data_IF_072231138587
#
_entry.id   IF_072231138587
#
_cell.length_a   1.000
_cell.length_b   1.000
_cell.length_c   1.000
_cell.angle_alpha   90.00
_cell.angle_beta   90.00
_cell.angle_gamma   90.00
#
_symmetry.space_group_name_H-M   'P 1'
#
loop_
_entity.id
_entity.type
_entity.pdbx_description
1 polymer ?
#
# COMPACT_ATOMS: atom_id res chain seq x y z
N UNK A 1 -13.68 -18.49 -3.23
CA UNK A 1 -13.33 -17.55 -2.31
C UNK A 1 -14.40 -16.78 -2.36
N UNK A 2 -15.32 -16.30 -0.73
CA UNK A 2 -15.53 -15.16 -0.49
C UNK A 2 -15.30 -13.73 -1.04
N UNK A 3 -15.64 -12.60 -1.52
CA UNK A 3 -14.91 -11.45 -1.99
C UNK A 3 -14.67 -10.66 -0.85
N UNK A 4 -15.03 -10.81 0.54
CA UNK A 4 -14.26 -9.93 1.92
C UNK A 4 -12.96 -11.20 2.02
N UNK A 5 -13.33 -12.02 2.03
CA UNK A 5 -11.69 -12.98 2.38
C UNK A 5 -10.83 -12.57 1.45
N UNK A 6 -10.95 -12.49 0.25
CA UNK A 6 -9.80 -12.32 -0.97
C UNK A 6 -9.59 -10.88 -0.49
N UNK A 7 -10.48 -9.78 -0.31
CA UNK A 7 -9.83 -8.38 0.21
C UNK A 7 -8.75 -8.52 1.19
N UNK A 8 -9.50 -9.21 2.28
CA UNK A 8 -8.46 -9.49 3.50
C UNK A 8 -7.03 -9.94 3.04
N UNK A 9 -7.06 -10.85 2.24
CA UNK A 9 -5.48 -11.60 1.71
C UNK A 9 -5.05 -10.32 1.14
N UNK A 10 -5.66 -10.10 0.10
CA UNK A 10 -4.95 -8.92 -0.37
C UNK A 10 -4.38 -8.09 0.34
N UNK A 11 -5.02 -7.66 1.24
CA UNK A 11 -4.45 -6.36 1.88
C UNK A 11 -3.62 -6.97 2.94
N UNK A 12 -3.56 -8.09 3.37
CA UNK A 12 -2.41 -8.48 4.67
C UNK A 12 -1.22 -8.72 2.93
N UNK A 13 -1.48 -9.39 2.16
CA UNK A 13 -0.15 -9.48 1.24
C UNK A 13 0.51 -8.31 1.31
N UNK A 14 0.27 -6.84 0.37
CA UNK A 14 0.21 -5.92 0.53
C UNK A 14 0.84 -5.34 1.82
N UNK A 15 0.68 -5.11 2.88
CA UNK A 15 0.20 -5.08 4.13
C UNK A 15 2.12 -5.59 4.68
N UNK A 16 2.01 -6.77 4.32
CA UNK A 16 3.27 -7.65 4.16
C UNK A 16 4.78 -7.07 3.49
N UNK A 17 4.05 -7.03 2.17
CA UNK A 17 5.15 -6.38 0.98
C UNK A 17 5.82 -4.76 1.73
N UNK A 18 4.69 -3.95 2.04
CA UNK A 18 5.03 -2.54 2.48
C UNK A 18 5.70 -2.57 4.45
N UNK A 19 5.46 -3.44 4.63
CA UNK A 19 6.03 -3.30 5.92
C UNK A 19 7.76 -3.83 5.93
N UNK A 20 7.84 -4.54 5.03
CA UNK A 20 9.47 -5.38 4.33
C UNK A 20 10.14 -4.38 3.81
N UNK A 21 9.18 -3.78 3.02
CA UNK A 21 9.96 -2.40 2.46
C UNK A 21 10.54 -1.06 2.99
N UNK A 22 9.42 -1.36 4.45
CA UNK A 22 9.83 0.00 5.57
C UNK A 22 10.56 -0.55 6.56
N UNK A 23 10.56 -1.71 6.52
CA UNK A 23 11.84 -2.61 7.14
C UNK A 23 13.23 -2.25 6.71
N UNK A 24 13.15 -2.32 5.36
CA UNK A 24 14.20 -2.40 4.80
C UNK A 24 14.92 -0.99 4.34
N UNK A 25 14.24 -0.05 4.18
CA UNK A 25 14.57 1.66 4.07
C UNK A 25 15.05 1.83 5.78
N UNK A 26 14.21 1.37 6.77
CA UNK A 26 14.67 1.86 7.94
C UNK A 26 16.28 1.92 8.56
N UNK A 27 16.72 0.11 8.06
CA UNK A 27 17.92 -0.75 8.35
C UNK A 27 19.11 0.08 7.30
N UNK A 28 18.50 0.44 6.05
CA UNK A 28 19.73 0.78 5.50
C UNK A 28 19.45 2.26 4.94
N UNK A 29 18.74 3.12 5.78
CA UNK A 29 18.53 4.38 5.61
C UNK A 29 19.61 5.13 4.75
N UNK A 30 21.18 5.08 5.43
CA UNK A 30 22.52 5.43 5.03
C UNK A 30 22.70 5.19 3.52
N UNK A 31 22.20 3.97 3.13
CA UNK A 31 22.80 3.58 2.12
C UNK A 31 21.34 4.35 0.59
N UNK A 32 20.42 4.46 1.02
CA UNK A 32 19.45 4.89 0.09
C UNK A 32 20.21 6.15 -0.13
N UNK A 33 20.27 6.49 -2.06
CA UNK A 33 20.96 7.25 -2.76
C UNK A 33 20.20 8.51 -2.44
N UNK A 34 20.45 10.13 -2.38
CA UNK A 34 20.14 11.38 -1.96
C UNK A 34 18.81 11.09 -1.29
N UNK A 35 18.58 10.27 -0.39
CA UNK A 35 17.44 10.63 0.83
C UNK A 35 17.88 12.05 1.30
N UNK A 36 16.80 12.75 1.85
CA UNK A 36 16.93 13.65 2.56
C UNK A 36 17.15 13.60 4.01
N UNK A 37 18.00 14.50 4.95
CA UNK A 37 18.59 13.98 5.76
C UNK A 37 18.15 14.12 7.32
N UNK A 38 16.64 14.56 6.74
CA UNK A 38 15.40 15.19 8.18
C UNK A 38 14.87 13.35 8.18
N UNK A 39 15.25 12.31 7.19
CA UNK A 39 14.29 11.58 7.36
C UNK A 39 15.38 10.35 8.39
N UNK A 40 14.05 9.85 9.20
CA UNK A 40 15.17 9.06 10.07
C UNK A 40 14.14 7.65 10.38
N UNK A 41 14.68 6.59 10.82
CA UNK A 41 14.86 4.95 10.75
C UNK A 41 13.00 5.61 11.62
N UNK A 42 13.19 5.94 12.84
CA UNK A 42 11.98 6.43 13.49
C UNK A 42 10.90 7.12 12.62
N UNK A 43 10.83 8.13 11.81
CA UNK A 43 10.08 8.28 10.87
C UNK A 43 9.62 7.49 10.14
N UNK A 44 10.12 6.53 9.59
CA UNK A 44 9.97 5.54 8.49
C UNK A 44 9.29 4.67 9.62
N UNK A 45 9.64 4.20 10.33
CA UNK A 45 8.17 3.23 11.40
C UNK A 45 7.05 3.94 11.75
N UNK A 46 6.88 5.18 12.13
CA UNK A 46 5.53 6.05 12.34
C UNK A 46 4.85 6.11 10.74
N UNK A 47 5.71 6.71 9.72
CA UNK A 47 4.91 6.58 8.47
C UNK A 47 4.39 5.22 8.32
N UNK A 48 4.86 4.19 8.35
CA UNK A 48 4.25 3.05 8.31
C UNK A 48 3.04 2.34 8.92
N UNK A 49 3.43 3.10 10.07
CA UNK A 49 2.00 2.67 11.11
C UNK A 49 1.05 3.33 10.87
N UNK A 50 0.91 4.74 10.22
CA UNK A 50 0.08 5.43 10.24
C UNK A 50 -0.55 5.19 8.64
N UNK A 51 0.04 4.86 7.78
CA UNK A 51 -0.37 3.92 6.38
C UNK A 51 -1.21 3.04 6.60
N UNK A 52 -0.96 2.07 7.72
CA UNK A 52 -1.11 0.99 7.96
C UNK A 52 -2.92 0.96 9.09
N UNK A 53 -3.08 2.01 9.47
CA UNK A 53 -4.40 2.88 10.36
C UNK A 53 -5.10 2.79 9.41
N UNK A 54 -4.70 3.66 8.21
CA UNK A 54 -5.98 3.48 7.27
C UNK A 54 -6.44 2.66 6.48
N UNK A 55 -5.18 1.09 5.81
CA UNK A 55 -6.12 0.32 5.82
C UNK A 55 -6.93 -0.61 6.83
N UNK A 56 -7.10 -0.62 8.11
CA UNK A 56 -7.14 -1.05 9.27
C UNK A 56 -8.74 -0.10 9.13
N UNK A 57 -8.46 0.74 9.22
CA UNK A 57 -10.28 1.26 9.22
C UNK A 57 -10.79 1.40 7.92
N UNK A 58 -10.02 1.34 7.26
CA UNK A 58 -10.48 1.04 5.70
C UNK A 58 -11.71 -0.33 5.52
N UNK A 59 -10.85 -1.15 5.85
CA UNK A 59 -11.73 -2.37 6.46
C UNK A 59 -12.38 -2.75 7.46
N UNK A 60 -12.64 -1.46 8.25
CA UNK A 60 -13.70 -1.27 9.19
C UNK A 60 -14.97 -0.80 8.84
N UNK A 61 -14.55 -0.33 8.29
CA UNK A 61 -15.56 0.73 7.13
C UNK A 61 -16.36 0.01 6.49
N UNK A 62 -15.25 -1.11 5.54
CA UNK A 62 -16.28 -1.72 4.81
C UNK A 62 -17.17 -3.08 5.26
N UNK A 63 -16.88 -3.55 6.45
CA UNK A 63 -17.78 -4.74 7.30
C UNK A 63 -18.97 -4.27 8.36
N UNK A 64 -18.69 -2.56 8.39
CA UNK A 64 -19.01 -2.15 9.42
C UNK A 64 -19.95 -0.76 9.53
N UNK A 65 -19.89 -0.34 8.46
CA UNK A 65 -20.74 1.09 8.04
C UNK A 65 -20.96 1.06 6.38
N UNK A 66 -20.10 1.23 5.90
CA UNK A 66 -20.35 1.13 4.22
C UNK A 66 -19.40 0.51 3.41
N UNK A 67 -19.80 -0.35 2.39
CA UNK A 67 -18.90 -0.91 1.71
C UNK A 67 -18.28 -0.02 0.94
N UNK A 68 -18.94 1.49 0.21
CA UNK A 68 -18.24 1.81 -1.08
C UNK A 68 -17.92 3.05 -0.22
N UNK A 69 -17.52 3.82 1.08
CA UNK A 69 -16.66 4.42 1.75
C UNK A 69 -15.20 3.51 2.16
N UNK A 70 -15.72 2.25 2.82
CA UNK A 70 -14.52 1.53 2.84
C UNK A 70 -13.91 0.70 1.98
N UNK A 71 -14.23 0.58 0.92
CA UNK A 71 -13.21 0.73 -0.49
C UNK A 71 -12.78 1.66 -1.08
N UNK A 72 -13.50 3.03 -0.84
CA UNK A 72 -12.69 3.89 -1.17
C UNK A 72 -11.11 4.34 -0.04
N UNK A 73 -11.75 3.98 1.19
CA UNK A 73 -10.27 3.96 1.90
C UNK A 73 -9.25 3.01 1.78
N UNK A 74 -9.67 1.90 1.92
CA UNK A 74 -8.82 0.56 0.87
C UNK A 74 -8.07 1.16 -0.40
N UNK A 75 -8.89 1.21 -1.35
CA UNK A 75 -7.97 2.38 -2.28
C UNK A 75 -7.05 3.25 -2.32
N UNK A 76 -7.43 4.32 -1.47
CA UNK A 76 -6.43 5.16 -0.81
C UNK A 76 -4.94 4.44 -0.25
N UNK A 77 -5.46 3.71 1.06
CA UNK A 77 -3.85 2.53 1.82
C UNK A 77 -3.46 1.96 0.44
N UNK A 78 -4.15 1.13 -1.02
CA UNK A 78 -2.75 0.96 -2.07
C UNK A 78 -2.65 1.98 -2.53
N UNK A 79 -2.76 2.62 -3.14
CA UNK A 79 -2.41 4.51 -3.79
C UNK A 79 -1.28 4.59 -2.77
N UNK A 80 -0.82 4.58 -1.89
CA UNK A 80 -0.17 5.31 -0.84
C UNK A 80 1.58 4.01 -1.29
N UNK A 81 1.49 3.01 -1.63
CA UNK A 81 2.03 2.13 -1.68
C UNK A 81 2.91 2.61 -3.26
N UNK A 82 1.98 3.21 -3.95
CA UNK A 82 3.03 3.76 -5.02
C UNK A 82 4.13 4.87 -4.65
N UNK A 83 3.88 5.29 -3.48
CA UNK A 83 4.91 5.82 -2.65
C UNK A 83 6.33 5.43 -2.65
N UNK A 84 6.67 4.10 -2.81
CA UNK A 84 7.65 3.44 -3.27
C UNK A 84 9.00 3.88 -4.41
N UNK A 85 7.21 4.59 -5.49
CA UNK A 85 8.60 5.28 -6.34
C UNK A 85 8.72 6.16 -6.44
N UNK A 86 9.09 6.91 -5.35
CA UNK A 86 9.56 8.51 -5.03
C UNK A 86 11.22 8.13 -5.32
N UNK A 87 11.75 6.70 -4.68
CA UNK A 87 12.68 6.65 -4.95
C UNK A 87 13.75 6.36 -6.07
N UNK A 88 12.60 6.39 -6.99
CA UNK A 88 13.26 6.56 -8.32
C UNK A 88 13.20 8.24 -8.69
N UNK A 89 12.64 8.83 -8.23
CA UNK A 89 12.62 10.34 -8.66
C UNK A 89 13.51 11.23 -7.82
N UNK A 90 14.16 10.50 -7.44
CA UNK A 90 15.25 11.32 -6.46
C UNK A 90 16.76 10.51 -6.81
N UNK A 91 16.70 9.37 -7.47
CA UNK A 91 17.85 9.34 -8.03
C UNK A 91 17.74 7.60 -9.12
N UNK A 92 18.19 7.31 -10.20
CA UNK A 92 18.24 6.18 -10.78
C UNK A 92 17.96 4.96 -10.52
N UNK A 93 17.28 3.88 -11.22
CA UNK A 93 16.94 2.88 -10.62
C UNK A 93 18.45 1.90 -10.53
N UNK A 94 19.51 1.99 -11.18
CA UNK A 94 20.92 1.72 -11.50
C UNK A 94 21.83 2.30 -10.03
N UNK A 95 21.45 3.33 -9.52
CA UNK A 95 21.73 3.91 -8.51
C UNK A 95 21.53 2.79 -7.09
N UNK A 96 20.20 2.00 -7.29
CA UNK A 96 19.72 1.37 -6.20
C UNK A 96 20.42 -0.32 -5.93
N UNK A 97 20.37 -0.71 -4.90
CA UNK A 97 20.68 -2.04 -4.73
C UNK A 97 19.77 -3.26 -4.97
N UNK A 98 19.85 -4.48 -5.73
CA UNK A 98 18.67 -5.06 -5.86
C UNK A 98 17.94 -5.27 -5.06
N UNK A 99 18.47 -5.43 -3.69
CA UNK A 99 17.64 -5.63 -2.33
C UNK A 99 16.26 -4.56 -2.21
N UNK A 100 16.77 -3.15 -2.68
CA UNK A 100 15.85 -1.94 -2.74
C UNK A 100 15.41 -1.85 -3.91
N UNK A 101 15.39 -2.28 -5.30
CA UNK A 101 14.68 -2.29 -6.02
C UNK A 101 13.35 -3.26 -6.35
N UNK A 102 13.83 -4.51 -5.47
CA UNK A 102 13.01 -6.04 -5.24
C UNK A 102 11.98 -5.37 -4.05
N UNK A 103 12.30 -4.67 -3.10
CA UNK A 103 11.63 -4.21 -1.92
C UNK A 103 10.71 -3.39 -2.63
N UNK A 104 11.08 -2.46 -3.62
CA UNK A 104 10.10 -1.70 -3.83
C UNK A 104 9.08 -2.01 -4.82
N UNK A 105 9.64 -2.39 -5.89
CA UNK A 105 8.78 -3.49 -6.94
C UNK A 105 7.61 -4.30 -6.54
N UNK A 106 7.87 -5.25 -5.38
CA UNK A 106 7.20 -5.81 -4.43
C UNK A 106 6.03 -5.21 -3.96
N UNK A 107 6.54 -4.26 -3.53
CA UNK A 107 5.14 -3.19 -2.47
C UNK A 107 4.24 -2.66 -3.73
N UNK A 108 4.88 -2.02 -4.75
CA UNK A 108 4.56 -1.35 -5.77
C UNK A 108 3.25 -2.50 -6.58
N UNK A 109 3.59 -3.86 -7.05
CA UNK A 109 2.84 -4.78 -7.60
C UNK A 109 1.43 -5.77 -6.64
N UNK A 110 2.22 -4.88 -5.48
CA UNK A 110 0.74 -5.41 -4.61
C UNK A 110 -0.19 -4.48 -4.22
N UNK A 111 0.50 -3.69 -4.51
CA UNK A 111 -0.80 -2.29 -4.27
C UNK A 111 -1.29 -2.12 -5.01
N UNK A 112 -1.07 -3.01 -6.59
CA UNK A 112 -1.39 -2.37 -7.47
C UNK A 112 -2.86 -3.17 -7.01
N UNK A 113 -2.36 -4.64 -7.26
CA UNK A 113 -3.43 -5.84 -6.99
C UNK A 113 -4.39 -5.44 -6.32
N UNK A 114 -3.98 -5.00 -4.94
CA UNK A 114 -5.23 -4.89 -4.08
C UNK A 114 -5.97 -3.18 -4.62
N UNK A 115 -5.59 -2.21 -5.30
CA UNK A 115 -6.54 -1.01 -5.38
C UNK A 115 -7.27 -1.96 -7.15
N UNK A 116 -6.66 -2.43 -8.21
CA UNK A 116 -7.44 -3.05 -8.87
C UNK A 116 -8.79 -4.16 -8.14
N UNK A 117 -8.06 -4.55 -7.21
CA UNK A 117 -9.53 -5.64 -6.45
C UNK A 117 -10.59 -4.89 -5.79
N UNK A 118 -10.24 -3.80 -5.64
CA UNK A 118 -10.99 -2.45 -4.58
C UNK A 118 -11.92 -1.94 -5.62
N UNK A 119 -10.99 -1.50 -6.88
CA UNK A 119 -11.83 -0.69 -7.67
C UNK A 119 -13.34 -2.00 -8.84
N UNK A 120 -12.55 -2.66 -8.56
CA UNK A 120 -13.51 -4.46 -9.57
C UNK A 120 -14.52 -4.24 -8.43
N UNK A 121 -14.18 -4.45 -7.29
CA UNK A 121 -15.30 -4.19 -5.49
C UNK A 121 -16.76 -3.44 -6.05
N UNK A 122 -16.14 -2.19 -5.97
CA UNK A 122 -16.86 -0.75 -6.21
C UNK A 122 -17.71 -0.64 -7.68
N UNK A 123 -17.11 -1.12 -8.96
CA UNK A 123 -17.69 -1.30 -10.28
C UNK A 123 -18.95 -2.32 -10.20
N UNK A 124 -18.39 -3.50 -8.94
CA UNK A 124 -19.81 -4.54 -9.12
C UNK A 124 -20.59 -4.31 -7.96
N UNK A 125 -20.70 -3.47 -7.41
CA UNK A 125 -21.48 -2.84 -6.46
C UNK A 125 -22.65 -1.94 -6.64
N UNK A 126 -22.29 -0.75 -7.88
CA UNK A 126 -22.81 0.10 -8.31
C UNK A 126 -23.96 -0.83 -9.33
N UNK A 127 -23.53 -1.95 -10.37
CA UNK A 127 -24.39 -2.37 -11.08
C UNK A 127 -25.53 -3.33 -10.05
N UNK A 128 -25.27 -3.31 -8.74
CA UNK A 128 -26.64 -4.31 -8.18
C UNK A 128 -27.41 -3.31 -7.81
N UNK A 129 -27.12 -1.99 -7.42
CA UNK A 129 -27.76 -0.66 -6.65
C UNK A 129 -28.48 -0.31 -7.92
N UNK A 130 -28.68 -0.94 -9.46
CA UNK A 130 -28.97 0.24 -10.02
C UNK A 130 -30.78 -0.19 -9.84
N UNK A 131 -31.73 0.54 -10.05
CA UNK A 131 -33.59 -0.07 -10.09
C UNK A 131 -33.82 -0.77 -11.51
N UNK A 132 -34.34 -1.53 -11.82
CA UNK A 132 -35.10 -1.59 -13.11
C UNK A 132 -36.03 -0.92 -13.20
#
# INVERSE_FOLDING_TARGET
>A
MNRTRSLLVLMLIYASASLTHFIHNALHIRAYPNLPSWITPFGVYISWCAIAVIGVLGFWLYRRVSRSAGLLIIGLYALLGFGGLDHYLIAPVSAHTVAMNVSIIVEVVTAFVLLSFAALLMLLGEKRAAPM
#
